data_IF_884603764392
#
_entry.id   IF_884603764392
#
_cell.length_a   1.000
_cell.length_b   1.000
_cell.length_c   1.000
_cell.angle_alpha   90.00
_cell.angle_beta   90.00
_cell.angle_gamma   90.00
#
_symmetry.space_group_name_H-M   'P 1'
#
loop_
_entity.id
_entity.type
_entity.pdbx_description
1 polymer ?
#
# COMPACT_ATOMS: atom_id res chain seq x y z
N UNK A 1 -49.97 -13.48 -15.13
CA UNK A 1 -49.55 -12.04 -15.74
C UNK A 1 -47.60 -12.27 -14.85
N UNK A 2 -47.21 -12.97 -14.49
CA UNK A 2 -45.63 -13.58 -14.38
C UNK A 2 -44.76 -12.85 -14.23
N UNK A 3 -43.95 -12.11 -14.03
CA UNK A 3 -42.85 -11.27 -14.09
C UNK A 3 -41.64 -12.45 -13.93
N UNK A 4 -41.27 -12.53 -15.15
CA UNK A 4 -39.98 -14.04 -14.64
C UNK A 4 -38.86 -12.87 -14.85
N UNK A 5 -38.17 -12.50 -13.64
CA UNK A 5 -37.10 -11.68 -13.09
C UNK A 5 -35.83 -12.93 -13.45
N UNK A 6 -35.16 -12.39 -14.86
CA UNK A 6 -34.00 -12.56 -15.56
C UNK A 6 -32.84 -12.80 -14.59
N UNK A 7 -32.47 -14.00 -14.22
CA UNK A 7 -31.16 -14.26 -12.93
C UNK A 7 -30.10 -13.56 -13.58
N UNK A 8 -29.42 -13.33 -13.06
CA UNK A 8 -27.72 -12.63 -12.70
C UNK A 8 -27.19 -13.68 -14.03
N UNK A 9 -26.75 -12.98 -14.89
CA UNK A 9 -25.52 -13.12 -15.69
C UNK A 9 -24.65 -12.26 -15.54
N UNK A 10 -23.83 -12.61 -14.44
CA UNK A 10 -22.41 -12.13 -14.31
C UNK A 10 -21.91 -12.22 -15.60
N UNK A 11 -21.71 -10.36 -15.90
CA UNK A 11 -21.13 -10.78 -17.31
C UNK A 11 -19.85 -10.91 -17.18
N UNK A 12 -19.67 -12.52 -17.64
CA UNK A 12 -18.27 -12.84 -17.51
C UNK A 12 -17.10 -11.91 -18.68
N UNK A 13 -16.29 -11.33 -18.79
CA UNK A 13 -15.94 -10.65 -20.14
C UNK A 13 -15.18 -11.36 -20.73
N UNK A 14 -15.72 -11.77 -21.58
CA UNK A 14 -14.98 -13.08 -22.87
C UNK A 14 -13.30 -12.68 -22.97
N UNK A 15 -13.21 -11.61 -22.63
CA UNK A 15 -11.35 -11.28 -22.61
C UNK A 15 -10.75 -11.54 -21.53
N UNK A 16 -11.50 -12.37 -20.40
CA UNK A 16 -11.01 -12.69 -19.49
C UNK A 16 -10.43 -14.11 -19.49
N UNK A 17 -10.48 -15.12 -20.79
CA UNK A 17 -10.55 -16.39 -21.08
C UNK A 17 -8.81 -16.22 -21.89
N UNK A 18 -8.61 -15.16 -22.19
CA UNK A 18 -7.33 -15.42 -22.92
C UNK A 18 -5.93 -14.61 -21.88
N UNK A 19 -6.27 -14.50 -20.62
CA UNK A 19 -5.46 -13.87 -20.23
C UNK A 19 -4.55 -14.75 -18.88
N UNK A 20 -4.78 -15.77 -19.10
CA UNK A 20 -4.19 -17.60 -18.19
C UNK A 20 -2.46 -17.41 -18.66
N UNK A 21 -1.79 -16.70 -19.69
CA UNK A 21 -0.75 -16.95 -19.93
C UNK A 21 -0.14 -15.33 -19.70
N UNK A 22 0.84 -15.81 -18.45
CA UNK A 22 1.79 -14.30 -18.02
C UNK A 22 2.76 -14.31 -19.35
N UNK A 23 3.00 -13.12 -19.67
CA UNK A 23 4.11 -12.39 -20.55
C UNK A 23 5.22 -13.43 -20.47
N UNK A 24 6.24 -13.58 -21.27
CA UNK A 24 7.80 -14.52 -21.52
C UNK A 24 8.59 -13.71 -20.17
N UNK A 25 8.79 -12.00 -20.41
CA UNK A 25 9.48 -11.31 -19.11
C UNK A 25 9.07 -11.68 -18.19
N UNK A 26 7.47 -11.96 -17.77
CA UNK A 26 7.32 -12.12 -16.35
C UNK A 26 7.62 -13.53 -15.53
N UNK A 27 7.71 -14.91 -16.56
CA UNK A 27 8.70 -16.24 -16.57
C UNK A 27 9.51 -15.84 -15.55
N UNK A 28 10.71 -14.82 -17.36
CA UNK A 28 11.90 -15.01 -16.67
C UNK A 28 12.31 -14.34 -15.27
N UNK A 29 11.89 -13.35 -15.35
CA UNK A 29 12.13 -12.24 -14.29
C UNK A 29 11.27 -12.44 -13.22
N UNK A 30 10.22 -13.85 -13.09
CA UNK A 30 9.70 -14.04 -11.63
C UNK A 30 8.56 -12.90 -11.25
N UNK A 31 8.39 -12.22 -12.26
CA UNK A 31 7.66 -10.94 -12.03
C UNK A 31 6.19 -11.12 -12.19
N UNK A 32 5.04 -11.56 -11.53
CA UNK A 32 3.93 -12.08 -11.53
C UNK A 32 2.90 -10.65 -11.76
N UNK A 33 3.35 -9.71 -10.98
CA UNK A 33 1.97 -8.70 -11.05
C UNK A 33 2.59 -7.27 -10.57
N UNK A 34 2.08 -5.91 -10.81
CA UNK A 34 2.28 -4.93 -10.43
C UNK A 34 1.53 -4.63 -8.80
N UNK A 35 2.11 -3.82 -8.22
CA UNK A 35 1.38 -3.29 -6.93
C UNK A 35 1.11 -1.49 -7.36
N UNK A 36 0.51 -1.11 -6.37
CA UNK A 36 -0.07 0.54 -6.35
C UNK A 36 1.38 0.96 -5.57
N UNK A 37 2.15 0.67 -5.12
CA UNK A 37 3.38 0.91 -4.63
C UNK A 37 4.50 0.87 -5.38
N UNK A 38 4.67 -0.26 -6.30
CA UNK A 38 5.50 -0.52 -7.08
C UNK A 38 5.74 0.60 -8.09
N UNK A 39 4.25 0.82 -8.28
CA UNK A 39 4.07 1.45 -9.69
C UNK A 39 4.08 3.12 -9.40
N UNK A 40 4.39 3.78 -7.98
CA UNK A 40 4.41 4.73 -7.67
C UNK A 40 5.94 4.71 -7.28
N UNK A 41 6.65 3.76 -7.30
CA UNK A 41 7.93 4.10 -7.02
C UNK A 41 9.27 4.45 -8.43
N UNK A 42 10.43 5.32 -8.53
CA UNK A 42 10.68 5.45 -9.59
C UNK A 42 11.36 4.51 -10.09
N UNK A 43 11.93 4.50 -11.37
CA UNK A 43 12.43 3.62 -12.03
C UNK A 43 13.52 2.68 -11.70
N UNK A 44 14.62 3.10 -11.53
CA UNK A 44 15.73 2.96 -10.40
C UNK A 44 15.67 2.29 -9.49
N UNK A 45 14.41 2.51 -8.33
CA UNK A 45 14.54 1.88 -6.97
C UNK A 45 13.31 1.11 -7.66
N UNK A 46 12.46 0.90 -8.68
CA UNK A 46 11.86 -0.70 -8.86
C UNK A 46 12.62 -1.70 -9.66
N UNK A 47 12.97 -1.45 -10.43
CA UNK A 47 14.36 -1.96 -11.25
C UNK A 47 15.49 -3.07 -10.19
N UNK A 48 15.72 -2.21 -8.89
CA UNK A 48 17.08 -2.68 -8.14
C UNK A 48 16.17 -3.64 -7.12
N UNK A 49 14.94 -3.45 -6.69
CA UNK A 49 13.85 -3.49 -5.68
C UNK A 49 13.48 -4.96 -6.21
N UNK A 50 12.86 -4.96 -7.35
CA UNK A 50 11.81 -5.82 -7.57
C UNK A 50 11.84 -6.87 -8.60
N UNK A 51 13.15 -6.59 -9.38
CA UNK A 51 14.06 -7.26 -10.91
C UNK A 51 14.96 -7.95 -10.11
N UNK A 52 15.96 -7.29 -9.61
CA UNK A 52 17.15 -7.46 -9.41
C UNK A 52 17.68 -8.14 -7.34
N UNK A 53 16.78 -7.72 -6.66
CA UNK A 53 16.48 -8.25 -5.66
C UNK A 53 16.06 -9.55 -5.60
N UNK A 54 16.45 -10.83 -4.90
CA UNK A 54 15.43 -11.65 -4.77
C UNK A 54 14.76 -11.28 -3.87
N UNK A 55 13.44 -12.22 -3.06
CA UNK A 55 12.59 -12.32 -2.45
C UNK A 55 13.00 -12.23 -0.73
N UNK A 56 14.43 -12.86 -0.71
CA UNK A 56 14.87 -13.36 0.49
C UNK A 56 15.67 -12.02 0.86
N UNK A 57 16.54 -11.43 -0.08
CA UNK A 57 17.09 -10.17 0.18
C UNK A 57 16.20 -8.82 -0.03
N UNK A 58 14.58 -9.00 -0.25
CA UNK A 58 14.06 -8.22 0.15
C UNK A 58 13.33 -7.94 1.70
N UNK A 59 13.48 -9.18 2.27
CA UNK A 59 12.89 -9.07 3.81
C UNK A 59 14.12 -8.83 4.43
N UNK A 60 15.16 -8.26 4.15
CA UNK A 60 16.38 -7.68 4.62
C UNK A 60 16.34 -6.47 4.31
N UNK A 61 15.68 -5.49 3.94
CA UNK A 61 15.52 -4.54 3.22
C UNK A 61 15.51 -4.21 4.73
N UNK A 62 15.80 -3.27 5.54
CA UNK A 62 15.77 -2.17 6.90
C UNK A 62 14.08 -1.77 6.59
N UNK A 63 13.52 -1.91 7.37
CA UNK A 63 12.39 -1.09 7.89
C UNK A 63 12.47 0.33 9.06
N UNK A 64 12.10 1.33 9.01
CA UNK A 64 12.76 2.21 9.81
C UNK A 64 11.42 2.24 10.89
N UNK A 65 11.68 2.75 12.34
CA UNK A 65 10.74 3.20 13.19
C UNK A 65 9.78 4.12 12.58
N UNK A 66 9.17 4.29 12.25
CA UNK A 66 7.99 5.34 11.35
C UNK A 66 7.38 4.32 10.56
N UNK A 67 8.01 3.87 9.83
CA UNK A 67 7.29 2.15 8.69
C UNK A 67 6.27 1.22 10.42
N UNK A 68 7.22 1.04 11.29
CA UNK A 68 6.71 0.28 11.48
C UNK A 68 5.51 0.88 12.95
N UNK A 69 5.48 2.29 13.32
CA UNK A 69 4.79 3.19 14.43
C UNK A 69 3.57 2.33 13.18
N UNK A 70 3.30 3.65 11.90
CA UNK A 70 2.46 3.03 11.28
C UNK A 70 1.23 1.53 10.95
N UNK A 71 2.57 0.60 11.01
CA UNK A 71 2.12 -0.91 10.84
C UNK A 71 1.06 -0.78 12.61
N UNK A 72 2.03 -0.35 13.05
CA UNK A 72 1.30 -1.01 14.61
C UNK A 72 0.44 0.09 14.97
N UNK A 73 -0.02 1.27 14.26
CA UNK A 73 -1.56 2.18 14.35
C UNK A 73 -2.58 1.43 13.62
N UNK A 74 -2.07 1.15 12.32
CA UNK A 74 -2.73 0.02 11.52
C UNK A 74 -3.44 -1.37 12.25
N UNK A 75 -2.02 -1.93 12.92
CA UNK A 75 -3.06 -3.35 13.22
C UNK A 75 -3.82 -3.10 14.68
N UNK A 76 -3.50 -2.00 15.24
CA UNK A 76 -4.33 -1.57 16.34
C UNK A 76 -6.21 -1.21 16.22
N UNK A 77 -6.25 -0.81 14.99
CA UNK A 77 -7.29 -0.39 14.53
C UNK A 77 -8.19 -1.89 13.78
N UNK A 78 -7.52 -2.00 13.10
CA UNK A 78 -7.91 -3.83 12.65
C UNK A 78 -8.30 -4.76 13.54
N UNK A 79 -7.44 -4.82 14.69
CA UNK A 79 -7.58 -5.81 15.53
C UNK A 79 -9.32 -5.24 16.35
N UNK A 80 -9.15 -3.79 16.40
CA UNK A 80 -10.75 -3.53 17.22
C UNK A 80 -11.83 -3.20 16.30
N UNK A 81 -11.70 -3.30 14.78
CA UNK A 81 -12.47 -3.31 14.11
C UNK A 81 -13.14 -4.12 13.34
N UNK A 82 -12.31 -5.25 13.23
CA UNK A 82 -12.43 -5.91 11.77
C UNK A 82 -13.96 -7.22 12.36
N UNK A 83 -14.25 -7.86 11.32
CA UNK A 83 -15.11 -8.61 11.60
C UNK A 83 -14.52 -9.82 10.69
N UNK A 84 -14.10 -9.25 9.60
CA UNK A 84 -12.96 -9.99 8.46
C UNK A 84 -11.66 -9.66 8.15
N UNK A 85 -10.81 -10.48 8.65
CA UNK A 85 -9.13 -10.16 8.59
C UNK A 85 -8.89 -11.26 6.96
N UNK A 86 -7.87 -10.54 6.01
CA UNK A 86 -7.47 -11.16 5.19
C UNK A 86 -5.96 -11.86 5.82
N UNK A 87 -5.62 -12.51 5.43
CA UNK A 87 -4.39 -13.40 6.26
C UNK A 87 -3.88 -14.87 5.51
N UNK A 88 -3.04 -14.98 5.28
CA UNK A 88 -1.92 -16.26 4.63
C UNK A 88 -2.79 -17.21 5.67
N UNK A 89 -3.44 -18.17 4.93
CA UNK A 89 -3.64 -19.54 5.90
C UNK A 89 -2.44 -20.83 6.23
N UNK A 90 -2.79 -22.21 6.49
CA UNK A 90 -1.57 -22.91 6.58
C UNK A 90 -1.15 -23.37 5.07
N UNK A 91 -1.89 -23.11 4.12
CA UNK A 91 -1.10 -23.37 2.48
C UNK A 91 -0.76 -22.38 2.12
N UNK A 92 -0.28 -20.75 3.07
CA UNK A 92 0.65 -20.04 2.21
C UNK A 92 -0.50 -19.45 1.29
N UNK A 93 -1.37 -19.02 1.22
CA UNK A 93 -2.66 -18.93 0.68
C UNK A 93 -3.60 -17.87 1.22
N UNK A 94 -3.36 -16.36 0.34
CA UNK A 94 -4.26 -14.96 1.46
C UNK A 94 -5.55 -15.29 0.84
N UNK A 95 -6.41 -15.42 2.41
CA UNK A 95 -7.59 -15.85 2.49
C UNK A 95 -8.42 -14.87 3.31
N UNK A 96 -9.96 -14.34 3.45
CA UNK A 96 -10.72 -14.25 4.49
C UNK A 96 -10.83 -15.17 5.62
N UNK A 97 -10.46 -14.56 6.85
CA UNK A 97 -10.58 -15.28 7.86
C UNK A 97 -11.81 -14.60 8.66
N UNK A 98 -12.96 -15.05 9.52
CA UNK A 98 -13.76 -14.93 10.53
C UNK A 98 -13.03 -14.18 11.41
N UNK A 99 -13.04 -13.14 12.00
CA UNK A 99 -12.41 -12.26 13.04
C UNK A 99 -13.23 -11.48 14.75
N UNK A 100 -13.24 -11.97 15.58
CA UNK A 100 -13.78 -11.44 16.77
C UNK A 100 -12.81 -9.51 17.02
N UNK A 101 -13.94 -8.50 16.96
CA UNK A 101 -13.04 -7.65 17.58
C UNK A 101 -12.38 -7.24 18.28
N UNK A 102 -11.45 -7.43 18.89
CA UNK A 102 -10.68 -6.86 20.50
C UNK A 102 -11.36 -5.69 20.89
N UNK A 103 -11.67 -5.24 22.21
CA UNK A 103 -11.41 -3.95 22.71
C UNK A 103 -10.62 -2.62 22.13
N UNK A 104 -10.37 -1.86 21.95
CA UNK A 104 -9.80 -0.54 21.62
C UNK A 104 -8.09 -0.68 22.59
N UNK A 105 -8.52 -0.80 23.81
CA UNK A 105 -7.17 -1.07 24.78
C UNK A 105 -6.67 -2.17 24.53
N UNK A 106 -7.31 -3.66 24.49
CA UNK A 106 -6.56 -5.10 24.28
C UNK A 106 -5.96 -5.16 22.93
N UNK A 107 -6.68 -4.25 21.53
CA UNK A 107 -5.76 -4.40 20.30
C UNK A 107 -4.83 -3.38 20.75
N UNK A 108 -4.96 -2.32 21.14
CA UNK A 108 -3.80 -0.93 20.95
C UNK A 108 -2.50 -2.11 22.09
N UNK A 109 -2.69 -2.70 23.26
CA UNK A 109 -1.93 -3.36 24.30
C UNK A 109 -0.58 -4.42 22.98
N UNK A 110 -1.63 -5.08 22.24
CA UNK A 110 -1.32 -5.84 21.34
C UNK A 110 0.00 -5.72 20.04
N UNK A 111 -0.64 -4.42 19.60
CA UNK A 111 0.07 -3.67 18.71
C UNK A 111 1.22 -3.15 19.20
N UNK A 112 1.02 -2.55 20.39
CA UNK A 112 2.40 -1.90 20.93
C UNK A 112 3.57 -3.27 21.58
N UNK A 113 2.91 -4.19 22.05
CA UNK A 113 3.91 -5.70 22.05
C UNK A 113 4.32 -5.70 20.99
N UNK A 114 4.06 -5.92 19.64
CA UNK A 114 4.25 -5.73 18.42
C UNK A 114 5.15 -4.99 17.72
N UNK A 115 5.23 -3.85 18.31
CA UNK A 115 5.96 -2.70 18.24
C UNK A 115 7.15 -2.52 18.95
N UNK A 116 7.17 -3.42 19.78
CA UNK A 116 8.45 -2.92 21.10
C UNK A 116 9.14 -3.87 20.90
N UNK A 117 9.39 -5.36 19.69
CA UNK A 117 9.92 -6.17 19.52
C UNK A 117 10.90 -5.78 18.07
N UNK A 118 10.59 -4.76 18.03
CA UNK A 118 11.42 -3.94 16.85
C UNK A 118 12.80 -3.06 17.15
N UNK A 119 13.91 -3.89 16.07
CA UNK A 119 15.39 -3.43 16.46
C UNK A 119 15.36 -2.29 15.37
N UNK A 120 15.71 -1.23 15.99
CA UNK A 120 15.89 -0.37 15.38
C UNK A 120 17.85 -0.45 14.59
N UNK A 121 17.79 0.35 13.38
CA UNK A 121 18.85 0.07 12.28
C UNK A 121 20.10 0.74 12.76
N UNK A 122 19.73 2.14 13.79
CA UNK A 122 20.86 3.32 14.35
C UNK A 122 20.22 4.02 15.54
N UNK A 123 21.09 4.65 15.80
CA UNK A 123 20.97 5.35 17.51
C UNK A 123 19.92 6.51 17.16
N UNK A 124 19.75 7.85 15.93
CA UNK A 124 18.37 7.81 15.46
C UNK A 124 17.31 6.99 15.34
N UNK A 125 17.45 5.94 15.08
CA UNK A 125 16.02 5.10 14.59
C UNK A 125 15.66 4.48 15.72
N UNK A 126 16.39 4.26 16.86
CA UNK A 126 16.11 3.94 18.21
C UNK A 126 15.55 5.14 18.73
N UNK A 127 16.20 6.34 18.86
CA UNK A 127 15.30 7.51 19.43
C UNK A 127 13.66 7.83 19.05
N UNK A 128 13.80 7.42 17.61
CA UNK A 128 12.60 7.37 17.00
C UNK A 128 11.55 6.35 17.50
N UNK A 129 12.21 5.37 18.21
CA UNK A 129 11.69 3.74 18.09
C UNK A 129 10.98 4.62 19.84
N UNK A 130 11.66 4.85 20.90
CA UNK A 130 11.88 5.46 22.19
C UNK A 130 10.41 6.14 21.86
N UNK A 131 10.25 7.11 21.06
CA UNK A 131 8.98 8.17 20.83
C UNK A 131 8.04 7.67 20.61
N UNK A 132 7.93 6.62 19.57
CA UNK A 132 6.73 6.47 18.94
C UNK A 132 6.11 5.46 20.02
N UNK A 133 6.63 4.63 21.35
CA UNK A 133 5.69 3.97 21.27
C UNK A 133 5.25 4.32 22.75
N UNK A 134 5.27 6.48 22.54
CA UNK A 134 4.48 7.41 23.74
C UNK A 134 3.60 7.44 22.57
N UNK A 135 3.57 8.31 21.34
CA UNK A 135 2.34 8.89 20.33
C UNK A 135 1.95 7.76 19.56
N UNK A 136 2.15 6.77 19.48
CA UNK A 136 1.31 5.25 18.98
C UNK A 136 -0.48 5.71 19.82
N UNK A 137 -0.16 5.86 21.04
CA UNK A 137 -1.82 5.34 21.58
C UNK A 137 -2.63 6.58 21.32
N UNK A 138 -2.03 7.87 20.74
CA UNK A 138 -2.73 9.14 20.75
C UNK A 138 -3.35 9.29 19.44
N UNK A 139 -2.21 8.36 18.45
CA UNK A 139 -2.47 8.38 17.07
C UNK A 139 -3.35 7.35 16.78
N UNK A 140 -3.32 6.56 17.47
CA UNK A 140 -4.61 5.56 16.96
C UNK A 140 -5.82 6.03 17.74
N UNK A 141 -5.69 6.83 18.87
CA UNK A 141 -6.91 7.52 19.13
C UNK A 141 -7.82 8.20 18.40
N UNK A 142 -6.66 9.23 17.26
CA UNK A 142 -7.18 9.92 16.84
C UNK A 142 -7.90 8.68 15.11
N UNK A 143 -7.36 8.00 14.92
CA UNK A 143 -8.16 7.47 13.70
C UNK A 143 -9.22 6.88 14.28
N UNK A 144 -9.48 6.00 15.67
CA UNK A 144 -10.62 5.76 15.91
C UNK A 144 -12.07 6.95 15.79
N UNK A 145 -11.56 8.26 16.20
CA UNK A 145 -12.34 9.63 16.43
C UNK A 145 -12.73 9.86 14.46
N UNK A 146 -11.51 9.92 13.91
CA UNK A 146 -11.99 10.10 12.24
C UNK A 146 -12.75 8.58 11.73
N UNK A 147 -12.76 7.65 11.96
CA UNK A 147 -13.92 6.42 11.77
C UNK A 147 -14.62 6.39 12.26
N UNK A 148 -15.07 6.93 13.94
CA UNK A 148 -16.49 6.79 13.77
C UNK A 148 -17.59 8.17 13.74
N UNK A 149 -16.33 9.33 13.00
CA UNK A 149 -16.64 10.40 12.15
C UNK A 149 -17.66 9.62 10.76
N UNK A 150 -17.25 8.65 10.31
CA UNK A 150 -17.55 8.18 9.04
C UNK A 150 -18.64 7.21 9.01
N UNK A 151 -18.42 6.75 10.52
CA UNK A 151 -19.14 5.51 10.60
C UNK A 151 -20.44 6.23 11.51
N UNK A 152 -21.21 7.05 11.95
CA UNK A 152 -22.22 7.66 12.56
C UNK A 152 -23.31 6.64 12.54
N UNK A 153 -23.91 6.14 11.61
CA UNK A 153 -25.16 5.05 11.22
C UNK A 153 -25.20 4.01 11.33
N UNK A 154 -24.05 3.33 11.52
CA UNK A 154 -24.35 1.96 10.89
C UNK A 154 -23.24 1.26 11.80
N UNK A 155 -23.56 -0.37 12.12
CA UNK A 155 -22.65 -1.56 12.48
C UNK A 155 -22.72 -2.08 11.31
N UNK A 156 -21.77 -1.76 10.32
CA UNK A 156 -21.06 -2.46 9.49
C UNK A 156 -20.19 -3.54 9.41
N UNK A 157 -20.16 -4.21 8.99
CA UNK A 157 -19.27 -5.51 8.75
C UNK A 157 -17.97 -4.86 8.49
N UNK A 158 -16.98 -4.72 9.06
CA UNK A 158 -15.35 -4.55 8.82
C UNK A 158 -14.94 -5.86 8.06
N UNK A 159 -14.53 -5.42 6.48
CA UNK A 159 -13.15 -6.56 6.54
C UNK A 159 -12.07 -5.36 5.91
N UNK A 160 -10.74 -6.04 6.29
CA UNK A 160 -9.71 -5.60 6.56
C UNK A 160 -8.69 -6.29 5.85
N UNK A 161 -7.44 -5.73 4.98
CA UNK A 161 -6.36 -6.35 4.51
C UNK A 161 -6.99 -7.26 3.05
N UNK A 162 -8.64 -7.02 2.48
CA UNK A 162 -8.73 -7.08 1.55
C UNK A 162 -8.21 -7.53 0.12
N UNK A 163 -7.40 -8.48 0.40
CA UNK A 163 -6.90 -8.85 -1.72
C UNK A 163 -7.84 -8.51 -2.94
N UNK A 164 -7.24 -8.01 -3.21
CA UNK A 164 -7.55 -6.91 -4.54
C UNK A 164 -6.85 -7.59 -5.82
N UNK A 165 -7.49 -7.78 -6.68
CA UNK A 165 -7.16 -8.05 -8.41
C UNK A 165 -7.23 -7.16 -9.11
N UNK A 166 -6.97 -6.45 -10.29
CA UNK A 166 -7.49 -5.55 -11.50
C UNK A 166 -6.84 -5.96 -12.57
N UNK A 167 -7.28 -7.08 -13.35
CA UNK A 167 -6.70 -7.13 -14.95
C UNK A 167 -7.15 -5.93 -15.71
N UNK A 168 -6.57 -5.35 -16.13
CA UNK A 168 -6.85 -4.43 -17.31
C UNK A 168 -6.56 -4.77 -18.48
N UNK A 169 -7.36 -4.65 -19.40
CA UNK A 169 -7.22 -4.59 -21.30
C UNK A 169 -6.00 -4.19 -21.25
N UNK A 170 -5.40 -2.94 -21.06
CA UNK A 170 -3.97 -2.28 -21.31
C UNK A 170 -3.04 -3.22 -20.85
N UNK A 171 -2.89 -3.86 -20.11
CA UNK A 171 -1.72 -4.15 -19.25
C UNK A 171 -1.57 -5.91 -19.55
N UNK A 172 -0.29 -6.70 -19.72
CA UNK A 172 -0.17 -7.67 -20.02
C UNK A 172 0.02 -8.47 -18.33
N UNK A 173 0.21 -7.70 -17.46
CA UNK A 173 0.18 -8.26 -15.88
C UNK A 173 -0.86 -7.13 -14.80
N UNK A 174 -1.47 -8.27 -14.57
CA UNK A 174 -2.77 -7.43 -13.14
C UNK A 174 -1.73 -6.81 -12.68
N UNK A 175 -2.49 -5.90 -11.44
CA UNK A 175 -2.32 -5.20 -10.58
C UNK A 175 -3.00 -5.50 -9.37
N UNK A 176 -2.14 -5.84 -8.50
CA UNK A 176 -2.75 -6.45 -7.03
C UNK A 176 -2.61 -5.68 -5.68
N UNK A 177 -3.29 -5.50 -4.88
CA UNK A 177 -3.31 -5.00 -3.81
C UNK A 177 -4.13 -5.50 -2.66
N UNK A 178 -4.15 -4.15 -2.06
CA UNK A 178 -5.03 -4.68 -0.64
C UNK A 178 -5.30 -3.47 0.11
N UNK A 179 -6.62 -3.13 0.45
CA UNK A 179 -7.59 -2.15 1.01
C UNK A 179 -7.24 -2.36 2.48
N UNK A 180 -6.87 -1.37 3.27
CA UNK A 180 -6.86 -1.10 4.90
C UNK A 180 -8.28 -1.61 5.16
N UNK A 181 -9.74 -0.99 4.85
CA UNK A 181 -10.32 -1.33 5.04
C UNK A 181 -11.80 -1.17 4.55
N UNK A 182 -12.33 -1.70 4.33
CA UNK A 182 -13.95 -2.15 4.09
C UNK A 182 -15.15 -2.06 4.55
N UNK A 183 -16.15 -0.96 5.07
CA UNK A 183 -17.32 -0.73 5.70
C UNK A 183 -18.14 -1.02 4.90
N UNK A 184 -19.75 -1.84 5.89
CA UNK A 184 -20.94 -2.25 5.01
C UNK A 184 -20.66 -3.64 4.77
N UNK A 185 -21.87 -3.94 4.09
CA UNK A 185 -22.62 -5.68 4.02
C UNK A 185 -22.20 -5.80 2.38
N UNK A 186 -21.24 -7.07 2.20
CA UNK A 186 -20.59 -7.21 0.71
C UNK A 186 -21.58 -8.79 0.31
N UNK A 187 -23.15 -8.92 0.56
CA UNK A 187 -23.22 -9.91 -0.16
C UNK A 187 -22.44 -10.44 -1.54
N UNK A 188 -22.41 -12.06 -1.38
CA UNK A 188 -21.54 -12.58 -2.85
C UNK A 188 -20.53 -11.51 -3.20
N UNK A 189 -20.09 -10.53 -2.42
CA UNK A 189 -18.68 -9.73 -2.72
C UNK A 189 -19.63 -8.54 -3.41
N UNK A 190 -20.62 -8.06 -3.86
CA UNK A 190 -21.41 -6.83 -4.11
C UNK A 190 -21.66 -5.91 -3.07
N UNK A 191 -20.75 -4.76 -2.92
CA UNK A 191 -21.53 -3.76 -2.31
C UNK A 191 -23.09 -3.39 -1.83
N UNK A 192 -23.65 -3.63 -0.66
CA UNK A 192 -24.89 -2.92 -0.52
C UNK A 192 -24.51 -1.12 -0.10
N UNK A 193 -25.83 -0.64 -0.40
CA UNK A 193 -26.46 0.61 0.35
C UNK A 193 -25.74 0.95 1.47
N UNK A 194 -24.80 2.14 1.40
CA UNK A 194 -23.80 2.46 2.68
C UNK A 194 -22.76 1.99 2.73
N UNK A 195 -22.20 1.18 2.07
CA UNK A 195 -20.93 0.53 1.77
C UNK A 195 -19.91 1.53 1.24
N UNK A 196 -18.80 1.76 1.92
CA UNK A 196 -17.28 2.84 1.58
C UNK A 196 -16.50 1.85 1.86
N UNK A 197 -15.47 2.53 1.65
CA UNK A 197 -13.52 2.30 1.55
C UNK A 197 -13.28 3.62 2.20
N UNK A 198 -12.25 2.92 3.27
CA UNK A 198 -11.32 4.04 3.86
C UNK A 198 -9.94 3.10 3.78
N UNK A 199 -8.81 4.77 3.55
CA UNK A 199 -7.29 3.97 2.80
C UNK A 199 -6.87 4.99 4.24
N UNK A 200 -6.64 4.51 4.98
CA UNK A 200 -5.52 5.20 6.44
C UNK A 200 -4.36 5.40 6.18
N UNK A 201 -3.37 6.68 6.34
CA UNK A 201 -2.63 7.37 6.36
C UNK A 201 -1.78 7.80 8.23
N UNK A 202 -0.92 7.41 8.33
CA UNK A 202 -0.27 7.79 9.73
C UNK A 202 0.57 8.62 9.41
N UNK A 203 0.71 10.03 9.94
CA UNK A 203 1.97 10.89 9.86
C UNK A 203 2.55 10.83 11.36
N UNK A 204 3.84 10.55 11.48
CA UNK A 204 4.51 11.03 12.74
C UNK A 204 5.19 11.72 12.85
N UNK A 205 5.87 12.12 13.72
CA UNK A 205 6.97 13.28 14.42
C UNK A 205 7.93 13.29 13.32
N UNK A 206 8.96 13.87 13.47
CA UNK A 206 10.23 13.90 12.43
C UNK A 206 11.54 13.97 13.41
N UNK A 207 12.46 13.27 13.24
CA UNK A 207 13.73 14.09 13.70
C UNK A 207 14.34 14.39 13.04
N UNK A 208 14.92 15.93 13.15
CA UNK A 208 15.85 16.62 12.28
C UNK A 208 17.47 16.40 12.75
N UNK A 209 18.09 17.25 12.89
CA UNK A 209 19.64 17.17 13.18
C UNK A 209 20.08 17.08 14.44
N UNK A 210 20.53 16.52 14.39
CA UNK A 210 21.77 15.95 15.77
C UNK A 210 22.09 17.55 16.26
N UNK A 211 21.71 18.25 17.75
CA UNK A 211 22.07 18.91 18.39
C UNK A 211 23.15 19.01 19.07
N UNK A 212 23.89 20.10 19.45
CA UNK A 212 25.35 19.98 20.31
C UNK A 212 24.82 19.40 21.57
N UNK A 213 24.02 19.10 22.20
CA UNK A 213 23.72 18.07 23.58
C UNK A 213 23.46 17.16 23.14
N UNK A 214 23.39 16.33 22.25
CA UNK A 214 23.68 15.13 21.72
C UNK A 214 21.61 14.73 21.53
N UNK A 215 20.97 15.05 21.50
CA UNK A 215 19.48 15.47 21.12
C UNK A 215 19.30 15.71 19.86
N UNK A 216 18.13 14.71 19.48
CA UNK A 216 17.74 15.38 18.01
C UNK A 216 16.24 16.54 17.94
N UNK A 217 16.68 17.01 16.85
CA UNK A 217 15.42 18.21 16.64
C UNK A 217 13.87 17.34 16.34
N UNK A 218 12.86 17.60 17.17
CA UNK A 218 11.96 16.83 16.82
C UNK A 218 10.60 18.23 16.06
N UNK A 219 10.56 17.62 15.49
CA UNK A 219 9.52 18.18 14.24
C UNK A 219 8.16 17.68 14.05
N UNK A 220 7.29 17.98 14.78
CA UNK A 220 6.15 17.72 15.49
C UNK A 220 5.42 17.01 13.58
N UNK A 221 4.20 15.59 13.72
CA UNK A 221 4.03 15.77 12.97
C UNK A 221 2.70 16.87 12.47
N UNK A 222 2.70 17.30 11.08
CA UNK A 222 1.78 17.83 10.46
C UNK A 222 0.90 16.80 9.23
N UNK A 223 -0.80 16.81 9.60
CA UNK A 223 -1.43 16.42 8.44
C UNK A 223 -1.22 17.08 7.13
N UNK A 224 -0.99 16.51 6.13
CA UNK A 224 -0.98 17.59 4.31
C UNK A 224 -2.00 18.29 4.47
N UNK A 225 -2.13 19.36 4.16
CA UNK A 225 -2.99 20.24 3.42
C UNK A 225 -3.97 19.10 2.08
N UNK A 226 -3.08 18.58 1.51
CA UNK A 226 -4.22 17.89 0.57
C UNK A 226 -3.22 16.74 0.46
N UNK A 227 -4.02 15.79 -0.22
CA UNK A 227 -3.25 14.12 0.04
C UNK A 227 -1.88 14.29 -1.38
N UNK A 228 -1.45 13.68 -1.35
CA UNK A 228 0.04 13.02 -2.02
C UNK A 228 -0.84 12.00 -3.14
N UNK A 229 0.38 12.45 -4.51
CA UNK A 229 -0.61 11.65 -5.44
C UNK A 229 -0.81 10.08 -5.41
N UNK A 230 0.10 9.47 -5.16
CA UNK A 230 0.36 8.35 -4.59
C UNK A 230 -0.59 7.66 -4.10
N UNK A 231 -1.18 8.50 -2.73
CA UNK A 231 -2.11 7.90 -1.75
C UNK A 231 -3.19 8.54 -2.46
N UNK A 232 -3.25 9.28 -3.52
CA UNK A 232 -4.77 9.17 -4.50
C UNK A 232 -4.45 8.31 -5.66
N UNK A 233 -3.59 7.69 -5.78
CA UNK A 233 -3.56 6.47 -6.85
C UNK A 233 -3.63 5.33 -6.43
N UNK A 234 -3.24 4.82 -5.20
CA UNK A 234 -3.77 3.65 -3.93
C UNK A 234 -5.06 3.74 -4.44
N UNK A 235 -5.83 4.67 -3.76
CA UNK A 235 -7.85 4.76 -3.57
C UNK A 235 -7.91 4.55 -4.70
N UNK A 236 -7.51 5.69 -6.04
CA UNK A 236 -7.96 4.99 -7.02
C UNK A 236 -8.01 3.27 -8.02
N UNK A 237 -6.94 2.48 -7.44
CA UNK A 237 -6.66 1.26 -7.58
C UNK A 237 -7.84 0.72 -6.68
N UNK A 238 -7.74 0.98 -5.61
CA UNK A 238 -9.24 0.45 -4.70
C UNK A 238 -10.82 0.48 -5.03
N UNK A 239 -10.52 1.82 -5.54
CA UNK A 239 -12.14 1.85 -6.17
C UNK A 239 -12.26 1.34 -7.61
N UNK A 240 -10.97 1.26 -8.32
CA UNK A 240 -11.21 0.69 -9.49
C UNK A 240 -12.29 -0.97 -9.37
N UNK A 241 -11.89 -1.36 -8.17
CA UNK A 241 -12.80 -2.61 -8.02
C UNK A 241 -13.75 -2.59 -7.79
N UNK A 242 -14.40 -1.67 -7.67
CA UNK A 242 -16.01 -1.31 -7.45
C UNK A 242 -16.96 -0.62 -8.79
N UNK A 243 -15.89 -0.15 -9.37
CA UNK A 243 -16.20 0.58 -10.81
C UNK A 243 -16.32 1.60 -10.58
N UNK A 244 -15.54 2.42 -9.14
CA UNK A 244 -16.00 3.55 -8.77
C UNK A 244 -17.17 4.24 -8.23
N UNK A 245 -18.11 3.56 -7.80
CA UNK A 245 -18.98 3.46 -7.41
C UNK A 245 -18.92 3.35 -5.79
N UNK A 246 -18.20 3.24 -5.35
CA UNK A 246 -18.17 3.15 -3.76
C UNK A 246 -17.46 4.50 -3.25
N UNK A 247 -18.34 5.19 -2.26
CA UNK A 247 -17.00 6.07 -1.85
C UNK A 247 -15.98 5.49 -0.71
N UNK A 248 -14.90 6.88 -1.83
CA UNK A 248 -13.56 6.25 -0.81
C UNK A 248 -13.03 7.33 -0.01
N UNK A 249 -12.99 7.01 1.40
CA UNK A 249 -12.25 8.27 2.05
C UNK A 249 -10.78 7.93 2.27
N UNK A 250 -9.98 9.34 2.54
CA UNK A 250 -8.55 9.09 2.77
C UNK A 250 -8.64 9.39 4.27
N UNK A 251 -8.21 8.65 5.15
CA UNK A 251 -8.11 9.35 6.53
C UNK A 251 -6.70 9.39 6.61
N UNK A 252 -6.27 10.43 7.34
CA UNK A 252 -5.17 11.00 7.57
C UNK A 252 -4.99 11.11 9.47
N UNK A 253 -3.88 10.75 10.22
CA UNK A 253 -3.96 10.84 11.10
C UNK A 253 -2.34 11.18 11.96
N UNK A 254 -2.16 12.11 13.00
CA UNK A 254 -1.08 11.58 13.56
C UNK A 254 -1.48 12.13 15.31
N UNK A 255 -0.65 12.21 16.31
CA UNK A 255 -0.86 12.15 17.60
C UNK A 255 -1.90 12.83 17.91
N UNK A 256 -1.90 14.34 17.82
CA UNK A 256 -2.45 15.57 17.73
C UNK A 256 -4.15 15.62 16.53
N UNK A 257 -4.32 15.16 15.68
CA UNK A 257 -5.62 15.12 14.98
C UNK A 257 -5.37 14.33 13.73
N UNK A 258 -6.56 14.90 13.28
CA UNK A 258 -6.83 13.28 12.19
C UNK A 258 -7.62 14.43 10.93
N UNK A 259 -7.23 14.10 9.48
CA UNK A 259 -8.20 14.76 8.79
C UNK A 259 -8.59 13.80 7.69
N UNK A 260 -10.01 14.17 7.10
CA UNK A 260 -10.48 13.04 6.04
C UNK A 260 -10.73 13.94 4.72
N UNK A 261 -10.07 13.16 3.86
CA UNK A 261 -10.16 13.99 2.51
C UNK A 261 -11.57 12.21 2.01
N UNK A 262 -11.88 13.11 1.06
CA UNK A 262 -13.22 12.52 0.54
C UNK A 262 -13.90 13.39 -0.53
N UNK A 263 -14.91 12.58 -1.96
CA UNK A 263 -15.24 13.44 -3.01
C UNK A 263 -15.52 15.40 -3.25
N UNK A 264 -16.17 15.58 -1.90
CA UNK A 264 -16.70 17.17 -1.58
C UNK A 264 -15.08 18.33 -1.39
N UNK A 265 -14.27 17.45 -0.53
CA UNK A 265 -13.03 18.70 -0.35
C UNK A 265 -11.82 18.22 -1.08
N UNK A 266 -11.76 16.97 -1.78
CA UNK A 266 -10.73 16.69 -2.85
C UNK A 266 -11.44 15.92 -4.17
N UNK A 267 -10.47 17.21 -5.31
CA UNK A 267 -11.02 16.82 -6.26
C UNK A 267 -10.60 15.26 -7.11
N UNK A 268 -9.60 14.82 -6.37
CA UNK A 268 -8.45 13.57 -6.63
C UNK A 268 -9.45 12.06 -6.33
N UNK A 269 -10.18 12.65 -5.54
CA UNK A 269 -11.27 11.56 -5.11
C UNK A 269 -12.81 11.51 -5.79
N UNK A 270 -13.10 12.37 -6.43
CA UNK A 270 -14.21 12.36 -7.23
C UNK A 270 -14.27 11.30 -8.50
N UNK A 271 -15.08 10.68 -8.35
CA UNK A 271 -14.66 9.29 -9.56
C UNK A 271 -14.23 10.11 -10.68
N UNK A 272 -14.25 11.29 -11.26
CA UNK A 272 -13.22 11.68 -12.58
C UNK A 272 -11.90 11.24 -11.64
N UNK A 273 -11.75 12.12 -10.99
CA UNK A 273 -9.93 12.03 -10.28
C UNK A 273 -9.86 10.87 -9.99
N UNK A 274 -10.70 9.86 -9.27
CA UNK A 274 -9.99 8.80 -8.96
C UNK A 274 -9.88 7.98 -10.54
N UNK A 275 -10.75 8.04 -11.81
CA UNK A 275 -10.66 7.21 -13.16
C UNK A 275 -8.95 7.97 -13.43
N UNK A 276 -8.92 9.61 -13.51
CA UNK A 276 -7.36 9.81 -13.86
C UNK A 276 -6.48 9.95 -13.08
N UNK A 277 -6.71 8.89 -12.07
CA UNK A 277 -5.33 9.03 -11.26
C UNK A 277 -5.09 7.47 -11.80
N UNK A 278 -6.04 6.36 -11.58
CA UNK A 278 -5.75 5.21 -12.18
C UNK A 278 -5.31 4.99 -13.44
N UNK A 279 -5.58 6.18 -14.22
CA UNK A 279 -4.99 5.74 -15.91
C UNK A 279 -3.77 6.07 -15.90
N UNK A 280 -3.03 6.84 -14.45
CA UNK A 280 -1.69 7.26 -14.53
C UNK A 280 -0.67 6.35 -13.86
N UNK A 281 -1.96 5.08 -12.89
CA UNK A 281 -1.18 4.05 -12.89
C UNK A 281 -1.12 2.78 -14.13
N UNK A 282 -1.78 2.94 -14.53
CA UNK A 282 -1.83 2.27 -15.87
C UNK A 282 -1.00 2.37 -16.81
N UNK A 283 -0.37 3.92 -17.28
CA UNK A 283 0.47 4.54 -17.95
C UNK A 283 1.79 4.04 -17.65
N UNK A 284 1.90 4.10 -16.18
CA UNK A 284 3.42 3.72 -15.98
C UNK A 284 3.53 1.82 -15.92
N UNK A 285 2.51 1.53 -15.85
CA UNK A 285 2.52 -0.47 -15.98
C UNK A 285 2.67 -0.49 -16.95
N UNK A 286 2.39 0.26 -18.05
CA UNK A 286 2.12 -0.14 -19.30
C UNK A 286 4.04 0.39 -20.00
N UNK A 287 4.05 1.72 -19.52
CA UNK A 287 5.50 1.78 -19.80
C UNK A 287 6.42 0.99 -19.60
N UNK A 288 6.59 0.67 -18.38
CA UNK A 288 7.64 -0.55 -18.08
C UNK A 288 7.46 -2.48 -18.39
N UNK A 289 6.40 -2.26 -18.88
CA UNK A 289 5.95 -3.76 -19.74
C UNK A 289 6.32 -3.82 -20.82
N UNK A 290 6.37 -2.32 -21.51
CA UNK A 290 7.00 -2.64 -22.91
C UNK A 290 8.29 -2.55 -23.56
N UNK A 291 8.97 -1.62 -21.89
CA UNK A 291 10.54 -2.27 -21.43
C UNK A 291 11.04 -3.24 -21.22
N UNK A 292 10.11 -3.73 -20.57
CA UNK A 292 10.58 -5.52 -20.17
C UNK A 292 10.49 -6.37 -21.52
N UNK A 293 9.13 -5.85 -21.94
CA UNK A 293 9.16 -6.53 -23.14
C UNK A 293 9.98 -6.62 -25.04
N UNK A 294 10.56 -5.80 -24.64
CA UNK A 294 11.74 -5.41 -25.15
C UNK A 294 12.57 -6.29 -25.68
N UNK A 295 13.10 -6.82 -24.36
CA UNK A 295 13.94 -7.73 -24.31
C UNK A 295 13.42 -9.21 -23.91
N UNK A 296 12.09 -9.68 -23.88
CA UNK A 296 12.10 -10.64 -23.16
C UNK A 296 12.16 -11.88 -24.11
N UNK A 297 12.89 -12.10 -25.64
CA UNK A 297 13.57 -13.41 -25.95
C UNK A 297 15.05 -13.51 -24.99
N UNK A 298 15.27 -12.71 -24.43
CA UNK A 298 17.20 -12.50 -23.26
C UNK A 298 16.76 -13.67 -22.39
N UNK A 299 17.81 -14.04 -21.78
CA UNK A 299 18.09 -15.07 -20.49
C UNK A 299 17.76 -13.80 -19.48
N UNK A 300 17.55 -14.12 -17.95
CA UNK A 300 17.35 -12.97 -16.92
C UNK A 300 18.38 -12.06 -17.11
N UNK A 301 19.85 -12.01 -16.79
CA UNK A 301 21.06 -11.52 -16.68
C UNK A 301 21.38 -9.97 -18.03
N UNK A 302 20.61 -11.15 -18.95
CA UNK A 302 20.87 -10.22 -20.19
C UNK A 302 19.56 -8.81 -20.34
N UNK A 303 18.35 -9.38 -19.90
CA UNK A 303 17.40 -8.83 -19.58
C UNK A 303 17.63 -7.67 -18.82
N UNK A 304 18.38 -8.17 -17.49
CA UNK A 304 18.71 -7.18 -16.49
C UNK A 304 19.79 -6.28 -16.82
N UNK A 305 20.96 -6.26 -17.35
CA UNK A 305 21.94 -5.70 -18.15
C UNK A 305 21.30 -4.43 -19.21
N UNK A 306 20.51 -4.65 -20.11
CA UNK A 306 19.83 -4.16 -20.82
C UNK A 306 19.23 -3.09 -20.58
N UNK A 307 18.52 -3.52 -19.33
CA UNK A 307 17.30 -2.55 -18.50
C UNK A 307 17.79 -1.46 -17.67
N UNK A 308 19.00 -1.89 -17.20
CA UNK A 308 19.58 -1.43 -16.30
C UNK A 308 20.82 -0.01 -17.42
N UNK A 309 21.09 -0.42 -18.07
CA UNK A 309 21.99 0.37 -19.10
C UNK A 309 21.30 1.41 -19.33
N UNK A 310 19.90 0.95 -20.27
CA UNK A 310 18.97 1.98 -20.90
C UNK A 310 17.73 2.83 -19.54
N UNK A 311 18.15 2.83 -18.48
CA UNK A 311 17.51 3.12 -16.84
C UNK A 311 18.58 4.09 -16.08
N UNK A 312 18.17 5.40 -16.56
CA UNK A 312 18.86 6.26 -15.46
C UNK A 312 18.26 5.84 -13.57
N UNK A 313 19.24 5.39 -13.03
CA UNK A 313 18.96 4.82 -11.33
C UNK A 313 17.78 5.90 -10.29
N UNK A 314 18.39 7.46 -10.87
CA UNK A 314 18.27 8.53 -9.68
C UNK A 314 18.70 8.02 -8.41
N UNK A 315 19.42 8.18 -8.40
CA UNK A 315 20.36 8.47 -6.62
C UNK A 315 20.16 9.13 -5.57
N UNK A 316 19.35 10.27 -6.29
CA UNK A 316 18.73 11.04 -5.11
C UNK A 316 17.48 10.97 -4.68
N UNK A 317 16.72 9.88 -5.11
CA UNK A 317 14.84 9.12 -4.86
C UNK A 317 15.54 8.76 -3.45
N UNK A 318 14.68 8.82 -2.31
CA UNK A 318 14.71 8.65 -1.28
C UNK A 318 14.80 7.18 -0.53
N UNK A 319 14.06 6.42 -1.57
CA UNK A 319 14.36 4.85 -1.33
C UNK A 319 16.35 4.36 -1.05
N UNK A 320 16.85 5.26 -1.97
CA UNK A 320 18.35 4.74 -1.93
C UNK A 320 18.77 4.93 -0.68
N UNK A 321 18.64 6.21 0.30
CA UNK A 321 18.71 6.50 1.46
C UNK A 321 18.67 5.42 2.44
N UNK A 322 17.76 4.92 2.54
CA UNK A 322 17.16 4.23 3.34
C UNK A 322 16.97 2.76 3.09
N UNK A 323 17.65 2.24 2.43
CA UNK A 323 17.64 0.60 1.78
C UNK A 323 18.97 -0.04 3.01
N UNK A 324 20.21 0.71 3.45
CA UNK A 324 20.83 0.03 4.09
C UNK A 324 22.48 0.14 3.40
N UNK A 325 23.42 0.10 4.06
CA UNK A 325 24.80 0.55 3.42
C UNK A 325 25.11 -0.81 1.83
N UNK A 326 25.04 -1.94 2.72
CA UNK A 326 25.36 -3.23 1.90
C UNK A 326 24.69 -2.52 0.78
N UNK A 327 23.07 -2.64 0.82
CA UNK A 327 22.23 -2.47 -0.18
C UNK A 327 22.47 -1.02 -1.33
N UNK A 328 22.69 0.21 -0.63
CA UNK A 328 22.83 1.03 -1.10
C UNK A 328 24.25 1.03 -1.97
N UNK A 329 25.51 0.45 -1.16
CA UNK A 329 26.75 0.09 -2.11
C UNK A 329 26.25 -0.73 -3.45
N UNK A 330 25.83 -1.81 -3.04
CA UNK A 330 24.99 -2.86 -4.54
C UNK A 330 24.70 -2.25 -5.06
N UNK A 331 23.57 -1.19 -5.26
CA UNK A 331 22.92 0.15 -6.01
C UNK A 331 23.69 0.75 -7.12
N UNK A 332 24.81 1.14 -6.57
CA UNK A 332 25.72 2.02 -6.74
C UNK A 332 26.68 0.93 -7.77
N UNK A 333 27.22 0.17 -7.09
CA UNK A 333 27.71 -1.15 -7.99
C UNK A 333 27.38 -1.55 -9.76
N UNK A 334 26.13 -1.35 -9.09
CA UNK A 334 25.04 -2.37 -10.33
C UNK A 334 25.32 -1.02 -11.56
N UNK A 335 24.75 0.18 -11.06
CA UNK A 335 25.22 1.12 -12.88
C UNK A 335 26.50 1.82 -12.65
N UNK A 336 27.66 0.88 -12.25
CA UNK A 336 28.90 1.13 -12.85
C UNK A 336 29.19 2.05 -11.77
N UNK A 337 28.68 3.48 -10.78
CA UNK A 337 28.79 4.28 -10.20
C UNK A 337 29.83 4.35 -8.69
N UNK A 338 30.69 4.45 -8.87
CA UNK A 338 32.04 3.95 -7.74
C UNK A 338 31.52 5.54 -6.61
N UNK A 339 31.19 5.24 -5.57
CA UNK A 339 31.20 6.28 -4.56
C UNK A 339 32.45 6.82 -4.40
#
# INVERSE_FOLDING_TARGET
MELKTNSNKVLQDPLLEKKNILPKFAHTLNFNHWSPTSLSTGDGPFIFKYLVLTQAERRLLPSNAQMKAGVACNNAVQLALATTLWKFNSAKKLAPSKHTPLTKDAALQKAMEEFKEYRATDNKDQTKAMHYIETIPQTVKQIFLGLEKLNEKTTPEVICEKHISVSDPRLLVEIIGRTDFEFGSFPDGIPSSGSFLVELKTVHDRFGKLKKNGDYTLLNARIPKAPSEIHLQQCAFYSRVYNYELPIYLLYACKDDYEIFDSSNCPGLTKKGLKENYDKLVSVARRRERMLARYESMDKESILENIIADTDPNFSHPYYWNIGPQFQKRAYDLWNLTQ
#
